data_IF_814160488269
#
_entry.id   IF_814160488269
#
_cell.length_a   1.000
_cell.length_b   1.000
_cell.length_c   1.000
_cell.angle_alpha   90.00
_cell.angle_beta   90.00
_cell.angle_gamma   90.00
#
_symmetry.space_group_name_H-M   'P 1'
#
loop_
_entity.id
_entity.type
_entity.pdbx_description
1 polymer ?
#
# COMPACT_ATOMS: atom_id res chain seq x y z
N UNK A 1 -15.71 21.00 15.98
CA UNK A 1 -16.05 20.22 14.87
C UNK A 1 -15.29 19.14 14.82
N UNK A 2 -14.90 17.91 15.45
CA UNK A 2 -13.96 17.22 15.56
C UNK A 2 -13.79 16.42 13.97
N UNK A 3 -13.23 17.30 13.24
CA UNK A 3 -13.07 15.80 11.85
C UNK A 3 -12.39 14.80 12.07
N UNK A 4 -13.05 13.32 12.34
CA UNK A 4 -12.09 11.83 12.51
C UNK A 4 -11.18 11.55 11.55
N UNK A 5 -10.22 11.76 11.58
CA UNK A 5 -9.06 11.30 11.14
C UNK A 5 -9.25 10.01 11.06
N UNK A 6 -9.12 9.54 9.86
CA UNK A 6 -8.67 7.50 10.10
C UNK A 6 -7.55 7.18 9.31
N UNK A 7 -6.82 7.39 10.24
CA UNK A 7 -5.36 6.58 10.22
C UNK A 7 -6.15 5.30 10.82
N UNK A 8 -5.24 4.31 10.34
CA UNK A 8 -6.19 2.78 11.37
C UNK A 8 -5.01 3.75 12.44
N UNK A 9 -5.56 3.21 13.88
CA UNK A 9 -5.43 3.52 15.09
C UNK A 9 -4.13 3.87 15.81
N UNK A 10 -3.06 2.51 15.25
CA UNK A 10 -1.82 2.30 15.25
C UNK A 10 -0.75 3.39 14.38
N UNK A 11 -1.35 3.25 13.38
CA UNK A 11 -0.54 4.84 12.57
C UNK A 11 -0.33 6.00 13.16
N UNK A 12 -0.96 5.99 14.16
CA UNK A 12 -1.10 7.56 15.01
C UNK A 12 -0.98 7.27 16.32
N UNK A 13 -0.27 6.09 16.71
CA UNK A 13 -0.07 5.88 17.80
C UNK A 13 1.09 6.74 18.13
N UNK A 14 0.94 7.67 19.83
CA UNK A 14 1.94 8.27 20.18
C UNK A 14 3.18 7.88 20.97
N UNK A 15 3.13 6.21 20.87
CA UNK A 15 4.62 5.71 21.07
C UNK A 15 5.83 5.15 19.15
N UNK A 16 4.41 5.91 18.35
CA UNK A 16 5.70 5.85 17.16
C UNK A 16 6.46 6.63 16.92
N UNK A 17 7.79 6.66 17.23
CA UNK A 17 8.97 7.19 16.93
C UNK A 17 9.41 7.31 15.93
N UNK A 18 9.26 9.03 15.24
CA UNK A 18 9.26 8.83 13.94
C UNK A 18 10.72 9.28 13.41
N UNK A 19 11.86 8.93 12.43
CA UNK A 19 12.72 9.64 12.63
C UNK A 19 12.86 11.17 12.05
N UNK A 20 14.16 11.81 12.02
CA UNK A 20 13.88 13.63 12.03
C UNK A 20 13.94 13.63 10.43
N UNK A 21 14.27 12.69 9.74
CA UNK A 21 14.39 12.55 8.14
C UNK A 21 13.27 11.84 7.39
N UNK A 22 12.28 11.24 8.56
CA UNK A 22 10.70 10.98 7.52
C UNK A 22 9.80 12.20 7.70
N UNK A 23 9.10 12.68 6.20
CA UNK A 23 8.10 13.42 6.81
C UNK A 23 6.83 12.61 6.78
N UNK A 24 5.73 12.03 7.42
CA UNK A 24 4.78 11.48 7.41
C UNK A 24 3.42 12.59 6.63
N UNK A 25 2.52 11.46 5.39
CA UNK A 25 1.63 12.14 4.68
C UNK A 25 0.38 11.35 5.65
N UNK A 26 -0.28 12.05 6.23
CA UNK A 26 -1.56 11.04 6.55
C UNK A 26 -2.80 11.34 5.88
N UNK A 27 -3.05 10.27 4.92
CA UNK A 27 -4.13 10.57 4.00
C UNK A 27 -5.62 10.60 4.56
N UNK A 28 -6.62 11.02 3.89
CA UNK A 28 -7.75 11.44 4.81
C UNK A 28 -8.57 10.18 4.81
N UNK A 29 -9.74 10.10 6.27
CA UNK A 29 -10.06 9.39 6.17
C UNK A 29 -10.70 8.73 5.02
N UNK A 30 -11.27 7.25 4.86
CA UNK A 30 -12.09 6.85 3.60
C UNK A 30 -11.82 7.20 2.50
N UNK A 31 -10.34 7.27 2.03
CA UNK A 31 -10.45 7.43 0.55
C UNK A 31 -9.16 6.70 0.18
N UNK A 32 -9.34 4.92 0.11
CA UNK A 32 -8.52 3.99 -0.42
C UNK A 32 -8.08 4.24 -1.77
N UNK A 33 -8.89 5.29 -2.90
CA UNK A 33 -8.39 5.69 -3.84
C UNK A 33 -7.19 6.43 -3.93
N UNK A 34 -7.06 7.36 -3.04
CA UNK A 34 -5.46 8.37 -2.67
C UNK A 34 -4.26 7.40 -2.54
N UNK A 35 -4.58 5.72 -1.84
CA UNK A 35 -3.53 4.95 -1.11
C UNK A 35 -2.63 4.43 -2.33
N UNK A 36 -1.81 4.50 -2.71
CA UNK A 36 -0.83 4.26 -3.76
C UNK A 36 -0.48 2.06 -3.22
N UNK A 37 -0.63 1.84 -2.40
CA UNK A 37 -0.87 0.72 -1.54
C UNK A 37 -2.00 -0.26 -2.26
N UNK A 38 -3.19 0.59 -2.35
CA UNK A 38 -4.52 -0.21 -2.80
C UNK A 38 -4.22 -0.88 -4.38
N UNK A 39 -4.05 0.43 -4.97
CA UNK A 39 -3.06 -0.05 -6.59
C UNK A 39 -2.46 -1.51 -6.85
N UNK A 40 -1.12 -1.60 -5.70
CA UNK A 40 -0.43 -2.60 -5.85
C UNK A 40 -1.21 -3.34 -5.57
N UNK A 41 -1.48 -3.78 -4.65
CA UNK A 41 -2.66 -4.62 -3.94
C UNK A 41 -3.54 -5.97 -5.49
N UNK A 42 -4.62 -4.57 -5.98
CA UNK A 42 -5.24 -4.94 -6.84
C UNK A 42 -4.45 -5.86 -8.19
N UNK A 43 -3.35 -5.19 -8.95
CA UNK A 43 -2.55 -5.35 -9.44
C UNK A 43 -1.91 -6.93 -9.24
N UNK A 44 -1.77 -7.49 -7.95
CA UNK A 44 -1.23 -8.01 -7.92
C UNK A 44 -2.11 -9.33 -7.62
N UNK A 45 -3.08 -8.93 -7.25
CA UNK A 45 -4.71 -10.29 -7.23
C UNK A 45 -4.74 -9.93 -8.89
N UNK A 46 -5.06 -9.16 -9.38
CA UNK A 46 -6.11 -9.63 -10.67
C UNK A 46 -4.62 -10.29 -11.48
N UNK A 47 -3.47 -10.32 -11.25
CA UNK A 47 -2.76 -11.14 -12.50
C UNK A 47 -2.43 -12.63 -11.73
N UNK A 48 -1.99 -12.92 -10.41
CA UNK A 48 -1.39 -13.87 -9.82
C UNK A 48 -2.05 -14.43 -8.65
N UNK A 49 -2.78 -13.98 -8.13
CA UNK A 49 -3.49 -14.38 -6.67
C UNK A 49 -5.09 -14.59 -6.30
N UNK A 50 -5.48 -13.96 -7.72
CA UNK A 50 -6.72 -13.91 -7.80
C UNK A 50 -7.40 -15.57 -8.24
N UNK A 51 -8.54 -16.25 -7.64
CA UNK A 51 -9.33 -17.40 -7.81
C UNK A 51 -8.50 -18.59 -7.96
N UNK A 52 -7.69 -18.74 -6.79
CA UNK A 52 -6.46 -19.65 -6.02
C UNK A 52 -7.06 -20.42 -5.27
N UNK A 53 -7.45 -21.94 -5.31
CA UNK A 53 -7.48 -22.77 -3.85
C UNK A 53 -5.97 -22.72 -2.96
N UNK A 54 -5.51 -22.85 -2.11
CA UNK A 54 -4.62 -23.02 -1.23
C UNK A 54 -4.75 -24.15 -0.37
N UNK A 55 -3.64 -24.99 -0.70
CA UNK A 55 -3.88 -26.40 0.43
C UNK A 55 -3.59 -25.85 1.65
N UNK A 56 -2.78 -25.29 2.04
CA UNK A 56 -2.29 -25.35 3.57
C UNK A 56 -1.64 -23.45 3.91
N UNK A 57 -0.87 -23.25 4.59
CA UNK A 57 -0.50 -22.02 5.13
C UNK A 57 0.89 -21.39 4.01
N UNK A 58 1.68 -22.35 3.73
CA UNK A 58 2.29 -22.52 3.39
C UNK A 58 2.57 -21.89 1.91
N UNK A 59 1.20 -22.67 1.43
CA UNK A 59 1.29 -22.81 -0.17
C UNK A 59 0.85 -20.87 -0.41
N UNK A 60 -0.24 -20.15 0.80
CA UNK A 60 -0.65 -19.11 0.47
C UNK A 60 0.97 -17.92 1.16
N UNK A 61 1.85 -18.16 1.66
CA UNK A 61 2.89 -17.45 1.64
C UNK A 61 3.55 -17.75 0.38
N UNK A 62 3.92 -18.62 0.17
CA UNK A 62 4.76 -19.04 -1.17
C UNK A 62 4.20 -18.11 -2.45
N UNK A 63 3.16 -18.27 -2.67
CA UNK A 63 2.85 -17.85 -4.19
C UNK A 63 2.09 -16.60 -3.74
N UNK A 64 2.46 -15.58 -2.34
CA UNK A 64 2.01 -14.46 -2.64
C UNK A 64 3.71 -13.56 -2.12
N UNK A 65 4.60 -14.46 -1.92
CA UNK A 65 5.96 -14.46 -2.30
C UNK A 65 6.65 -14.36 -3.93
N UNK A 66 6.42 -14.96 -4.01
CA UNK A 66 6.53 -15.31 -5.66
C UNK A 66 6.29 -14.06 -6.87
N UNK A 67 4.47 -13.55 -5.70
CA UNK A 67 3.64 -12.54 -6.97
C UNK A 67 4.74 -11.38 -6.82
N UNK A 68 5.02 -10.90 -4.73
CA UNK A 68 5.89 -9.67 -4.74
C UNK A 68 6.86 -9.82 -5.78
N UNK A 69 7.82 -10.50 -5.17
CA UNK A 69 8.94 -10.93 -6.55
C UNK A 69 8.80 -10.51 -7.81
N UNK A 70 8.00 -11.23 -8.27
CA UNK A 70 7.45 -10.79 -9.47
C UNK A 70 7.66 -9.33 -9.91
N UNK A 71 6.95 -8.36 -9.37
CA UNK A 71 6.49 -7.26 -8.68
C UNK A 71 7.79 -6.54 -8.93
N UNK A 72 8.42 -6.64 -8.02
CA UNK A 72 9.80 -6.59 -7.35
C UNK A 72 10.71 -6.47 -9.10
N UNK A 73 10.57 -7.74 -9.86
CA UNK A 73 11.28 -7.41 -10.78
C UNK A 73 11.01 -6.40 -12.46
N UNK A 74 9.85 -5.79 -11.08
CA UNK A 74 8.86 -4.79 -13.26
C UNK A 74 8.79 -3.19 -11.99
N UNK A 75 9.78 -2.84 -11.67
CA UNK A 75 10.18 -0.98 -11.64
C UNK A 75 9.23 -0.30 -12.09
N UNK A 76 9.31 -0.29 -13.33
CA UNK A 76 8.71 0.78 -14.23
C UNK A 76 6.98 0.28 -14.34
N UNK A 77 6.13 -0.80 -14.14
CA UNK A 77 4.99 -1.30 -13.70
C UNK A 77 4.37 -0.45 -12.00
N UNK A 78 5.65 -0.62 -10.88
CA UNK A 78 5.60 -0.18 -9.68
C UNK A 78 5.52 1.72 -9.91
N UNK A 79 6.15 1.93 -10.69
CA UNK A 79 6.64 3.45 -10.55
C UNK A 79 4.82 3.80 -10.90
N UNK A 80 4.73 3.27 -12.39
CA UNK A 80 3.23 3.51 -13.03
C UNK A 80 1.76 3.27 -12.24
N UNK A 81 1.84 2.40 -11.38
CA UNK A 81 0.75 2.52 -10.73
C UNK A 81 0.80 2.75 -9.66
N UNK A 82 1.77 2.93 -8.60
CA UNK A 82 2.05 3.64 -7.50
C UNK A 82 2.12 5.24 -7.56
N UNK A 83 2.72 5.72 -9.06
CA UNK A 83 2.49 7.26 -8.84
C UNK A 83 1.05 8.00 -8.80
N UNK A 84 0.93 8.93 -8.04
CA UNK A 84 -0.03 9.98 -7.66
C UNK A 84 0.26 11.48 -7.61
N UNK A 85 -0.51 12.04 -8.45
CA UNK A 85 -0.50 13.29 -9.07
C UNK A 85 -0.81 14.24 -7.71
N UNK A 86 -1.60 13.99 -6.95
CA UNK A 86 -1.69 14.27 -5.50
C UNK A 86 -0.46 14.63 -4.39
N UNK A 87 0.19 13.84 -4.19
CA UNK A 87 1.37 13.37 -3.58
C UNK A 87 2.76 14.09 -4.06
N UNK A 88 2.36 14.08 -5.43
CA UNK A 88 3.94 14.99 -6.21
C UNK A 88 3.84 16.48 -6.12
N UNK A 89 2.36 17.03 -6.65
CA UNK A 89 2.07 18.49 -6.61
C UNK A 89 1.59 18.72 -5.57
N UNK A 90 1.33 18.33 -4.07
CA UNK A 90 0.44 18.97 -2.86
C UNK A 90 1.50 19.40 -2.33
N UNK A 91 2.86 20.02 -2.72
CA UNK A 91 3.95 20.69 -1.66
C UNK A 91 4.42 22.05 -2.32
N UNK A 92 3.69 22.55 -3.35
CA UNK A 92 4.27 23.71 -3.52
C UNK A 92 3.62 24.94 -2.88
#
# INVERSE_FOLDING_TARGET
MRTSRKSLGWHTAGKLGVPKNLTIILLLSRSPELNPVENIWQYIRANWLSNRVFKDYDAIVNARCEAWNRLIDQPETITSIGMRNWAHNGQS
#
